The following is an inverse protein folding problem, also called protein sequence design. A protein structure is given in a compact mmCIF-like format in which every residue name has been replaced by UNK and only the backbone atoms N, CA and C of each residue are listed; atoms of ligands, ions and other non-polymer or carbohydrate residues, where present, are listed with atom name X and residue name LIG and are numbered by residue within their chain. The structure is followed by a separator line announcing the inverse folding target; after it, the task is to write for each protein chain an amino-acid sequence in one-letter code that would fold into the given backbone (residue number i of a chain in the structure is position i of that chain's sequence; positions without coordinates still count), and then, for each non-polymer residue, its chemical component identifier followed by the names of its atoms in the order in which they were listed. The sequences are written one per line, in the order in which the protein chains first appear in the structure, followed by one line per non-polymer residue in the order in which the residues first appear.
data_IF_897401661275
#
_entry.id   IF_897401661275
#
_cell.length_a   1.000
_cell.length_b   1.000
_cell.length_c   1.000
_cell.angle_alpha   90.00
_cell.angle_beta   90.00
_cell.angle_gamma   90.00
#
_symmetry.space_group_name_H-M   'P 1'
#
loop_
_entity.id
_entity.type
_entity.pdbx_description
1 polymer ?
#
# COMPACT_ATOMS: atom_id res chain seq x y z
N UNK A 1 14.73 17.70 14.39
CA UNK A 1 13.44 17.34 14.35
C UNK A 1 13.15 15.87 14.07
N UNK A 2 13.30 14.82 14.69
CA UNK A 2 12.70 13.30 14.97
C UNK A 2 11.95 13.01 13.67
N UNK A 3 11.95 12.75 12.50
CA UNK A 3 10.80 12.36 11.49
C UNK A 3 10.25 10.59 12.42
N UNK A 4 9.49 10.56 12.96
CA UNK A 4 9.03 9.67 14.06
C UNK A 4 7.85 9.41 13.31
N UNK A 5 8.25 7.75 12.59
CA UNK A 5 7.06 6.83 12.13
C UNK A 5 6.58 6.18 12.78
N UNK A 6 5.18 6.25 12.39
CA UNK A 6 4.16 5.46 13.60
C UNK A 6 3.44 4.50 12.63
N UNK A 7 3.67 3.33 13.11
CA UNK A 7 2.85 2.17 12.57
C UNK A 7 1.28 1.53 13.04
N UNK A 8 0.57 1.80 12.39
CA UNK A 8 -0.90 1.35 12.91
C UNK A 8 -1.72 0.39 11.69
N UNK A 9 -2.35 -0.18 12.23
CA UNK A 9 -3.87 -1.19 11.31
C UNK A 9 -4.25 -0.25 10.10
N UNK A 10 -4.39 -0.33 9.06
CA UNK A 10 -4.69 0.35 7.94
C UNK A 10 -6.35 0.13 8.21
N UNK A 11 -7.14 1.31 7.56
CA UNK A 11 -8.06 1.80 7.44
C UNK A 11 -8.72 1.92 6.49
N UNK A 12 -9.95 1.34 6.14
CA UNK A 12 -10.39 2.15 4.79
C UNK A 12 -10.01 3.54 4.05
N UNK A 13 -9.67 4.79 4.73
CA UNK A 13 -9.60 5.56 4.44
C UNK A 13 -8.25 5.92 3.64
N UNK A 14 -7.41 4.92 4.14
CA UNK A 14 -5.64 4.61 4.01
C UNK A 14 -5.66 3.91 2.39
N UNK A 15 -6.79 3.24 2.06
CA UNK A 15 -6.61 2.44 0.65
C UNK A 15 -6.24 3.48 -0.56
N UNK A 16 -6.75 4.51 -0.14
CA UNK A 16 -6.15 5.22 -1.45
C UNK A 16 -4.95 6.11 -1.42
N UNK A 17 -4.39 6.20 -0.63
CA UNK A 17 -3.23 6.46 -0.45
C UNK A 17 -2.28 5.03 -0.26
N UNK A 18 -2.89 3.79 0.30
CA UNK A 18 -1.53 2.75 -0.41
C UNK A 18 -1.80 2.60 -2.07
N UNK A 19 -2.93 2.49 -2.15
CA UNK A 19 -3.11 2.28 -3.79
C UNK A 19 -2.43 3.19 -5.00
N UNK A 20 -1.88 4.31 -4.40
CA UNK A 20 -1.55 5.67 -4.95
C UNK A 20 0.35 5.38 -4.92
N UNK A 21 0.48 4.83 -3.56
CA UNK A 21 1.66 4.44 -2.80
C UNK A 21 2.33 3.00 -3.63
N UNK A 22 1.80 1.99 -3.54
CA UNK A 22 1.55 0.85 -4.61
C UNK A 22 2.32 0.90 -6.09
N UNK A 23 1.42 1.93 -6.29
CA UNK A 23 1.29 2.41 -7.85
C UNK A 23 2.79 3.02 -7.98
N UNK A 24 3.21 3.85 -7.44
CA UNK A 24 4.46 4.50 -7.38
C UNK A 24 5.48 3.95 -7.01
N UNK A 25 5.59 2.67 -6.44
CA UNK A 25 6.57 1.78 -5.89
C UNK A 25 7.26 0.87 -6.63
N UNK A 26 5.92 0.55 -7.50
CA UNK A 26 5.95 -0.70 -8.28
C UNK A 26 5.80 -0.67 -10.49
N UNK A 27 6.16 1.33 -10.43
CA UNK A 27 6.85 1.44 -11.58
C UNK A 27 8.07 1.71 -12.05
N UNK A 28 9.11 1.29 -10.96
CA UNK A 28 10.38 1.35 -11.27
C UNK A 28 10.75 -0.33 -11.74
N UNK A 29 10.45 -1.18 -10.82
CA UNK A 29 9.76 -2.81 -10.30
C UNK A 29 9.40 -2.98 -11.94
N UNK A 30 8.57 -2.26 -12.57
CA UNK A 30 7.80 -2.72 -13.96
C UNK A 30 8.53 -2.00 -14.76
N UNK A 31 9.36 -1.22 -15.23
CA UNK A 31 10.66 -0.92 -15.68
C UNK A 31 11.53 -1.63 -16.01
N UNK A 32 12.19 -2.16 -15.00
CA UNK A 32 13.24 -2.98 -14.27
C UNK A 32 12.99 -4.68 -14.84
N UNK A 33 11.62 -5.11 -14.99
CA UNK A 33 11.15 -6.41 -15.71
C UNK A 33 10.61 -6.33 -16.92
N UNK A 34 10.36 -5.18 -18.09
CA UNK A 34 9.69 -5.25 -18.31
C UNK A 34 8.00 -5.50 -18.60
N UNK A 35 7.67 -5.63 -17.13
CA UNK A 35 6.07 -6.11 -17.05
C UNK A 35 5.35 -5.19 -16.04
N UNK A 36 4.08 -4.27 -17.13
CA UNK A 36 3.18 -3.47 -16.54
C UNK A 36 2.16 -4.03 -16.00
N UNK A 37 1.91 -5.29 -16.34
CA UNK A 37 0.71 -6.38 -15.80
C UNK A 37 1.08 -6.85 -14.68
N UNK A 38 1.87 -6.35 -13.55
CA UNK A 38 2.25 -6.92 -12.51
C UNK A 38 0.70 -6.21 -11.43
N UNK A 39 0.39 -6.98 -10.41
CA UNK A 39 -0.63 -6.34 -9.74
C UNK A 39 -0.96 -5.10 -9.49
N UNK A 40 0.21 -5.05 -8.52
CA UNK A 40 -0.15 -3.49 -8.37
C UNK A 40 -0.48 -2.28 -9.10
N UNK A 41 0.17 -2.58 -10.20
CA UNK A 41 0.03 -1.29 -11.42
C UNK A 41 -1.46 -1.71 -12.14
N UNK A 42 -2.35 -2.53 -11.78
CA UNK A 42 -3.45 -2.90 -12.84
C UNK A 42 -4.40 -3.16 -11.66
N UNK A 43 -4.62 -3.28 -10.30
CA UNK A 43 -5.58 -3.63 -9.53
C UNK A 43 -6.60 -2.13 -9.29
N UNK A 44 -7.58 -2.86 -9.29
CA UNK A 44 -8.12 -1.56 -9.21
C UNK A 44 -8.55 -0.85 -7.37
N UNK A 45 -9.12 0.48 -7.26
CA UNK A 45 -8.87 1.13 -5.77
C UNK A 45 -10.02 -0.08 -4.61
N UNK A 46 -11.35 -0.41 -5.54
CA UNK A 46 -12.20 -1.14 -4.88
C UNK A 46 -11.82 -2.20 -4.42
N UNK A 47 -10.99 -2.60 -5.10
CA UNK A 47 -9.97 -4.37 -4.58
C UNK A 47 -9.28 -4.24 -2.92
N UNK A 48 -8.45 -2.92 -3.40
CA UNK A 48 -7.41 -2.71 -2.38
C UNK A 48 -8.15 -2.39 -1.02
N UNK A 49 -9.76 -1.71 -1.47
CA UNK A 49 -10.27 -1.59 -0.02
C UNK A 49 -11.10 -2.92 0.12
N UNK A 50 -11.34 -3.93 -0.24
CA UNK A 50 -11.93 -5.07 0.13
C UNK A 50 -10.62 -5.75 0.89
N UNK A 51 -8.94 -5.68 0.17
CA UNK A 51 -8.13 -6.91 0.75
C UNK A 51 -7.85 -5.67 2.23
N UNK A 52 -7.99 -4.40 2.35
CA UNK A 52 -7.82 -3.75 3.38
C UNK A 52 -8.58 -4.38 4.55
N UNK A 53 -9.99 -4.62 4.18
CA UNK A 53 -10.98 -5.00 5.22
C UNK A 53 -10.88 -6.29 5.17
N UNK A 54 -10.95 -7.45 4.42
CA UNK A 54 -10.14 -8.41 4.73
C UNK A 54 -9.19 -9.35 5.18
N UNK A 55 -7.76 -8.68 4.77
CA UNK A 55 -6.36 -9.46 5.58
C UNK A 55 -6.15 -8.40 6.35
N UNK A 56 -4.58 -8.78 7.19
CA UNK A 56 -4.36 -8.13 7.83
C UNK A 56 -3.06 -7.00 7.32
N UNK A 57 -3.90 -5.62 7.47
CA UNK A 57 -2.93 -4.55 6.66
C UNK A 57 -2.79 -3.62 7.54
N UNK A 58 -1.29 -3.09 7.87
CA UNK A 58 -0.54 -2.12 8.57
C UNK A 58 0.19 -1.31 7.48
N UNK A 59 0.16 0.00 8.16
CA UNK A 59 0.48 1.60 7.24
C UNK A 59 1.77 1.97 8.51
N UNK A 60 2.57 2.19 7.72
CA UNK A 60 3.72 3.21 8.14
C UNK A 60 3.14 5.04 7.84
N UNK A 61 3.01 5.33 8.64
CA UNK A 61 2.84 7.09 8.68
C UNK A 61 3.85 8.08 9.17
N UNK A 62 4.41 9.27 7.81
CA UNK A 62 4.99 10.06 8.73
C UNK A 62 3.88 11.24 9.12
N UNK A 63 3.63 11.78 9.88
CA UNK A 63 2.42 12.24 10.33
C UNK A 63 0.88 11.88 9.70
N UNK A 64 0.56 12.46 8.83
CA UNK A 64 -0.95 11.89 8.36
C UNK A 64 -0.31 10.98 7.00
N UNK A 65 0.84 11.31 6.34
CA UNK A 65 0.93 10.95 5.35
C UNK A 65 1.59 9.51 4.97
N UNK A 66 0.75 8.40 4.82
CA UNK A 66 1.53 6.88 4.35
C UNK A 66 2.71 6.89 3.57
N UNK A 67 3.31 6.13 4.24
CA UNK A 67 4.94 5.84 3.38
C UNK A 67 5.50 5.03 3.12
N UNK A 68 4.56 3.76 3.87
CA UNK A 68 4.69 2.52 3.26
C UNK A 68 3.78 1.36 3.94
N UNK A 69 3.32 0.07 3.36
CA UNK A 69 2.09 -0.79 3.48
C UNK A 69 2.97 -1.99 3.37
N UNK A 70 1.51 -2.99 4.37
CA UNK A 70 2.42 -4.52 4.52
C UNK A 70 1.13 -4.79 4.43
N UNK A 71 0.71 -6.27 3.99
CA UNK A 71 -0.07 -6.70 3.71
C UNK A 71 0.21 -8.66 4.19
N UNK A 72 -0.22 -9.01 5.21
CA UNK A 72 -0.47 -10.03 5.33
C UNK A 72 -1.30 -10.81 6.24
N UNK A 73 -1.33 -12.16 5.92
CA UNK A 73 -2.93 -13.63 6.53
C UNK A 73 -1.87 -14.19 7.75
N UNK A 74 -2.78 -14.18 8.17
CA UNK A 74 -2.37 -15.38 9.19
C UNK A 74 -3.90 -16.59 9.33
N UNK A 75 -2.31 -17.74 8.68
CA UNK A 75 -3.00 -19.30 8.65
C UNK A 75 -2.54 -19.93 9.58
#
# INVERSE_FOLDING_TARGET
MGMSVTISAATEQDAEQIFRLQYLCFQSEAALYGNYRIAPLVQSLDSVREEVAEDCVFVARLGEEVVGSVRGRVT
#
